data_IF_557494463584
#
_entry.id   IF_557494463584
#
_cell.length_a   1.000
_cell.length_b   1.000
_cell.length_c   1.000
_cell.angle_alpha   90.00
_cell.angle_beta   90.00
_cell.angle_gamma   90.00
#
_symmetry.space_group_name_H-M   'P 1'
#
loop_
_entity.id
_entity.type
_entity.pdbx_description
1 polymer ?
#
# COMPACT_ATOMS: atom_id res chain seq x y z
N UNK A 1 -2.95 3.61 11.73
CA UNK A 1 -3.90 1.87 12.55
C UNK A 1 -2.54 1.36 13.43
N UNK A 2 -2.53 0.92 14.27
CA UNK A 2 -1.50 -0.14 15.17
C UNK A 2 -2.32 -1.40 15.09
N UNK A 3 -0.75 -2.67 14.98
CA UNK A 3 -1.15 -3.50 14.81
C UNK A 3 -2.14 -3.89 15.71
N UNK A 4 -2.55 -3.96 16.98
CA UNK A 4 -3.17 -4.29 17.76
C UNK A 4 -4.77 -4.75 17.04
N UNK A 5 -5.25 -3.26 16.88
CA UNK A 5 -6.66 -3.15 16.19
C UNK A 5 -6.60 -3.71 14.67
N UNK A 6 -5.06 -3.85 13.68
CA UNK A 6 -5.32 -4.62 12.76
C UNK A 6 -5.26 -6.09 12.94
N UNK A 7 -4.54 -7.02 13.70
CA UNK A 7 -4.33 -8.19 14.36
C UNK A 7 -5.41 -9.15 13.97
N UNK A 8 -6.81 -8.50 13.82
CA UNK A 8 -7.89 -9.79 13.86
C UNK A 8 -8.29 -9.94 12.64
N UNK A 9 -7.94 -8.75 11.92
CA UNK A 9 -8.55 -8.58 10.49
C UNK A 9 -7.33 -9.54 9.61
N UNK A 10 -6.19 -8.78 10.08
CA UNK A 10 -5.12 -9.80 9.31
C UNK A 10 -4.85 -11.42 9.52
N UNK A 11 -5.43 -12.13 11.22
CA UNK A 11 -6.21 -13.83 11.18
C UNK A 11 -6.93 -14.15 10.10
N UNK A 12 -8.01 -12.95 9.92
CA UNK A 12 -9.08 -13.51 9.35
C UNK A 12 -8.23 -13.36 7.62
N UNK A 13 -7.56 -13.02 7.16
CA UNK A 13 -6.77 -12.88 6.14
C UNK A 13 -6.38 -13.77 5.92
N UNK A 14 -5.52 -14.51 6.45
CA UNK A 14 -4.59 -15.42 6.80
C UNK A 14 -5.52 -16.69 6.78
N UNK A 15 -6.50 -16.72 7.41
CA UNK A 15 -7.72 -17.66 7.21
C UNK A 15 -8.59 -18.54 5.98
N UNK A 16 -8.42 -16.87 5.27
CA UNK A 16 -9.36 -16.64 4.42
C UNK A 16 -8.78 -17.28 3.00
N UNK A 17 -7.49 -16.93 2.83
CA UNK A 17 -6.05 -17.69 1.76
C UNK A 17 -5.43 -19.00 2.25
N UNK A 18 -5.61 -19.20 3.02
CA UNK A 18 -4.43 -20.49 3.83
C UNK A 18 -3.40 -19.64 3.58
N UNK A 19 -3.01 -18.34 4.14
CA UNK A 19 -1.72 -18.50 4.23
C UNK A 19 -1.09 -18.00 5.53
N UNK A 20 0.36 -18.59 5.94
CA UNK A 20 0.87 -19.05 7.16
C UNK A 20 1.78 -17.71 7.95
N UNK A 21 1.51 -17.37 8.83
CA UNK A 21 2.05 -16.89 9.56
C UNK A 21 3.21 -16.49 9.63
N UNK A 22 3.90 -17.71 10.19
CA UNK A 22 4.90 -17.55 10.04
C UNK A 22 6.17 -17.30 8.82
N UNK A 23 5.13 -17.55 7.29
CA UNK A 23 6.26 -17.16 6.57
C UNK A 23 6.45 -15.79 6.81
N UNK A 24 4.86 -14.79 7.38
CA UNK A 24 5.16 -13.69 6.65
C UNK A 24 6.41 -12.64 8.13
N UNK A 25 6.05 -13.44 9.16
CA UNK A 25 7.07 -12.98 9.87
C UNK A 25 8.25 -13.65 9.61
N UNK A 26 8.96 -14.46 9.10
CA UNK A 26 10.53 -14.34 8.32
C UNK A 26 10.58 -13.53 7.22
N UNK A 27 9.87 -13.34 6.49
CA UNK A 27 9.66 -11.89 5.56
C UNK A 27 10.11 -10.90 6.27
N UNK A 28 9.53 -10.58 7.20
CA UNK A 28 9.92 -9.32 8.14
C UNK A 28 11.03 -9.19 8.84
N UNK A 29 11.66 -10.57 9.66
CA UNK A 29 13.10 -10.62 10.06
C UNK A 29 14.17 -10.33 9.45
N UNK A 30 13.99 -10.98 7.95
CA UNK A 30 15.02 -10.71 6.71
C UNK A 30 14.62 -9.27 6.45
N UNK A 31 13.84 -8.72 6.19
CA UNK A 31 13.65 -7.01 5.76
C UNK A 31 14.52 -6.49 6.91
N UNK A 32 14.47 -6.76 8.38
CA UNK A 32 14.88 -5.93 9.59
C UNK A 32 15.97 -5.96 9.34
N UNK A 33 16.95 -7.45 8.73
CA UNK A 33 18.05 -8.01 8.52
C UNK A 33 18.75 -6.61 7.68
N UNK A 34 18.27 -6.29 6.54
CA UNK A 34 18.58 -5.56 5.24
C UNK A 34 18.55 -4.38 5.43
N UNK A 35 17.30 -3.71 5.80
CA UNK A 35 16.69 -2.18 6.02
C UNK A 35 17.56 -1.60 6.77
N UNK A 36 17.49 -0.37 7.39
CA UNK A 36 17.99 0.53 8.16
C UNK A 36 16.40 1.36 8.83
N UNK A 37 16.70 2.11 9.83
CA UNK A 37 15.47 2.74 10.39
C UNK A 37 15.11 3.71 9.47
N UNK A 38 14.24 4.02 9.35
CA UNK A 38 12.98 5.01 8.41
C UNK A 38 13.39 6.18 8.98
N UNK A 39 13.04 7.31 8.57
CA UNK A 39 13.36 8.45 9.35
C UNK A 39 11.17 8.82 8.94
N UNK A 40 10.45 8.89 10.00
CA UNK A 40 8.91 9.08 9.42
C UNK A 40 8.75 10.53 8.91
N UNK A 41 9.12 11.11 10.02
CA UNK A 41 9.01 12.90 9.87
C UNK A 41 9.03 13.10 7.95
N UNK A 42 9.60 12.10 7.07
CA UNK A 42 9.36 12.53 6.05
C UNK A 42 8.21 12.15 5.25
N UNK A 43 7.59 10.96 5.97
CA UNK A 43 5.76 10.89 5.10
C UNK A 43 5.07 12.21 5.95
N UNK A 44 5.57 13.47 6.90
CA UNK A 44 5.17 14.31 6.60
C UNK A 44 4.46 15.64 5.23
N UNK A 45 5.28 15.63 4.35
CA UNK A 45 4.48 15.42 3.15
C UNK A 45 3.06 15.55 2.90
N UNK A 46 2.40 14.23 3.40
CA UNK A 46 0.88 14.28 3.11
C UNK A 46 0.10 14.88 4.07
N UNK A 47 0.95 15.51 5.44
CA UNK A 47 0.20 15.29 6.54
C UNK A 47 -0.63 17.05 6.20
N UNK A 48 -1.92 16.68 6.52
CA UNK A 48 -2.90 17.66 6.22
C UNK A 48 -4.06 17.77 4.78
N UNK A 49 -2.64 16.89 4.09
CA UNK A 49 -3.05 17.29 2.17
C UNK A 49 -4.33 16.34 1.83
N UNK A 50 -4.72 17.14 0.51
CA UNK A 50 -5.41 15.82 -0.27
C UNK A 50 -4.67 14.84 -0.75
N UNK A 51 -4.80 13.92 -0.69
CA UNK A 51 -4.00 12.42 -1.04
C UNK A 51 -4.77 12.01 -1.97
N UNK A 52 -3.92 11.78 -3.15
CA UNK A 52 -4.35 10.88 -4.27
C UNK A 52 -3.46 9.18 -4.04
N UNK A 53 -4.55 8.32 -3.71
CA UNK A 53 -3.63 6.48 -3.67
C UNK A 53 -3.83 6.09 -4.70
N UNK A 54 -3.13 6.22 -6.10
CA UNK A 54 -3.24 5.53 -6.80
C UNK A 54 -2.92 4.39 -6.79
N UNK A 55 -3.95 3.44 -7.83
CA UNK A 55 -4.15 1.71 -7.75
C UNK A 55 -3.94 2.24 -9.30
N UNK A 56 -3.36 0.41 -9.51
CA UNK A 56 -2.68 0.00 -10.93
C UNK A 56 -4.70 -0.51 -11.83
N UNK A 57 -5.38 0.70 -11.95
CA UNK A 57 -6.21 -0.23 -12.38
C UNK A 57 -7.01 0.65 -13.77
N UNK A 58 -7.60 -0.01 -14.74
CA UNK A 58 -7.32 0.80 -16.44
C UNK A 58 -7.42 2.18 -15.79
N UNK A 59 -8.51 2.25 -15.60
CA UNK A 59 -8.85 3.92 -15.42
C UNK A 59 -7.97 4.83 -15.11
N UNK A 60 -6.40 4.90 -14.49
CA UNK A 60 -5.71 5.31 -14.16
C UNK A 60 -5.14 6.61 -14.58
N UNK A 61 -5.01 6.33 -16.01
CA UNK A 61 -3.74 7.18 -17.00
C UNK A 61 -5.46 8.32 -16.89
N UNK A 62 -6.33 8.05 -17.03
CA UNK A 62 -7.66 9.00 -16.89
C UNK A 62 -8.09 9.87 -16.52
N UNK A 63 -8.07 8.97 -14.89
CA UNK A 63 -8.61 9.57 -13.70
C UNK A 63 -7.42 10.55 -13.12
N UNK A 64 -6.41 10.44 -13.70
CA UNK A 64 -5.15 11.16 -13.51
C UNK A 64 -5.12 12.68 -13.65
N UNK A 65 -5.98 12.69 -14.82
CA UNK A 65 -6.45 14.23 -15.67
C UNK A 65 -7.34 14.97 -14.90
N UNK A 66 -7.72 14.32 -14.18
CA UNK A 66 -9.20 15.36 -13.58
C UNK A 66 -8.29 15.01 -12.00
N UNK A 67 -7.70 14.43 -11.40
CA UNK A 67 -7.05 14.90 -10.09
C UNK A 67 -6.94 15.59 -9.44
N UNK A 68 -7.32 16.62 -8.92
CA UNK A 68 -7.16 17.52 -7.88
C UNK A 68 -6.42 17.37 -6.34
N UNK A 69 -5.74 16.05 -6.51
CA UNK A 69 -4.66 15.96 -5.16
C UNK A 69 -3.73 16.49 -5.01
N UNK A 70 -3.30 16.88 -3.83
CA UNK A 70 -2.34 17.52 -2.98
C UNK A 70 -0.79 17.21 -3.39
N UNK A 71 -1.28 15.58 -3.19
CA UNK A 71 -0.01 14.44 -3.05
C UNK A 71 -0.22 13.25 -3.81
N UNK A 72 0.86 12.40 -4.24
CA UNK A 72 0.06 11.44 -4.68
C UNK A 72 1.22 9.98 -3.75
N UNK A 73 0.45 9.18 -3.34
CA UNK A 73 1.13 7.75 -2.92
C UNK A 73 0.23 6.68 -4.38
N UNK A 74 1.47 6.43 -4.53
CA UNK A 74 1.43 4.99 -5.87
C UNK A 74 1.41 3.88 -5.45
N UNK A 75 0.64 2.74 -5.69
CA UNK A 75 0.69 1.51 -5.59
C UNK A 75 1.39 0.40 -6.78
N UNK A 76 2.28 -0.26 -6.35
CA UNK A 76 2.54 -1.17 -7.54
C UNK A 76 3.19 -0.69 -8.48
N UNK A 77 2.74 -0.95 -9.96
CA UNK A 77 2.27 -0.95 -11.40
C UNK A 77 1.81 0.75 -11.47
N UNK A 78 1.02 1.28 -10.89
CA UNK A 78 0.34 2.42 -10.66
C UNK A 78 1.88 3.84 -10.73
N UNK A 79 2.79 3.78 -10.31
CA UNK A 79 4.13 4.58 -9.93
C UNK A 79 4.52 4.37 -11.24
N UNK A 80 4.83 3.66 -12.29
CA UNK A 80 4.77 3.46 -14.15
C UNK A 80 3.84 4.48 -14.59
N UNK A 81 2.62 4.50 -13.98
CA UNK A 81 1.67 5.56 -15.29
C UNK A 81 1.99 6.80 -14.54
N UNK A 82 1.94 6.98 -13.07
CA UNK A 82 2.33 8.58 -12.96
C UNK A 82 3.01 9.06 -13.68
N UNK A 83 4.40 8.24 -13.40
CA UNK A 83 5.75 9.06 -14.26
C UNK A 83 5.32 9.31 -15.96
N UNK A 84 4.89 8.40 -16.55
CA UNK A 84 4.58 8.25 -17.97
C UNK A 84 3.44 9.28 -18.23
N UNK A 85 2.37 9.98 -16.98
CA UNK A 85 2.03 11.38 -17.37
C UNK A 85 2.82 12.40 -16.37
N UNK A 86 3.68 12.72 -16.27
CA UNK A 86 4.38 13.65 -15.52
C UNK A 86 3.64 13.91 -14.09
N UNK A 87 3.33 12.69 -13.16
CA UNK A 87 2.36 13.85 -12.11
C UNK A 87 3.59 13.10 -11.04
N UNK A 88 4.47 13.61 -10.24
CA UNK A 88 4.93 13.17 -9.44
C UNK A 88 4.23 12.30 -8.36
N UNK A 89 5.25 11.35 -7.71
CA UNK A 89 5.05 10.34 -6.69
C UNK A 89 5.87 10.74 -5.49
N UNK A 90 5.05 11.19 -4.65
CA UNK A 90 5.29 11.53 -3.16
C UNK A 90 5.76 10.27 -2.30
N UNK A 91 5.18 9.29 -2.64
CA UNK A 91 5.24 8.13 -1.61
C UNK A 91 4.98 6.84 -3.06
N UNK A 92 6.18 5.84 -2.32
CA UNK A 92 5.29 4.79 -3.35
C UNK A 92 5.70 3.75 -2.52
N UNK A 93 4.50 2.74 -2.69
CA UNK A 93 4.09 1.17 -1.88
C UNK A 93 4.24 -0.08 -2.76
N UNK A 94 5.33 -0.44 -2.73
CA UNK A 94 5.24 -2.14 -3.63
C UNK A 94 5.85 -3.17 -2.53
N UNK A 95 5.52 -4.33 -2.81
CA UNK A 95 5.76 -5.66 -2.90
C UNK A 95 7.05 -6.17 -3.28
N UNK A 96 7.64 -5.36 -4.30
CA UNK A 96 8.48 -5.50 -5.34
C UNK A 96 8.23 -7.02 -5.96
N UNK A 97 6.85 -7.09 -6.75
CA UNK A 97 6.47 -7.68 -7.54
C UNK A 97 6.17 -7.09 -9.22
N UNK A 98 6.77 -5.96 -9.08
CA UNK A 98 6.54 -4.80 -10.17
C UNK A 98 8.10 -4.61 -10.82
N UNK A 99 8.51 -3.82 -11.51
CA UNK A 99 9.79 -3.17 -11.91
C UNK A 99 10.54 -3.00 -11.27
N UNK A 100 11.14 -3.57 -10.68
CA UNK A 100 13.06 -3.27 -10.03
C UNK A 100 13.64 -1.69 -10.40
N UNK A 101 13.56 -1.50 -11.74
CA UNK A 101 14.11 -0.30 -12.35
C UNK A 101 13.52 0.62 -11.75
N UNK A 102 12.09 0.71 -11.80
CA UNK A 102 11.31 1.81 -11.31
C UNK A 102 11.37 1.94 -9.42
N UNK A 103 11.43 0.72 -8.71
CA UNK A 103 12.09 1.09 -7.33
C UNK A 103 13.52 1.84 -7.37
N UNK A 104 14.23 1.45 -8.17
CA UNK A 104 15.52 1.81 -7.79
C UNK A 104 15.47 3.22 -8.22
N UNK A 105 15.05 3.44 -9.40
CA UNK A 105 15.00 4.61 -9.69
C UNK A 105 14.13 5.85 -8.92
N UNK A 106 13.19 5.83 -8.29
CA UNK A 106 12.47 6.24 -7.14
C UNK A 106 13.15 6.66 -5.88
N UNK A 107 13.85 5.42 -5.64
CA UNK A 107 14.38 5.78 -4.57
C UNK A 107 15.89 6.33 -4.26
N UNK A 108 16.42 6.28 -5.79
CA UNK A 108 17.41 7.34 -6.17
C UNK A 108 17.32 8.79 -6.32
N UNK A 109 15.91 8.62 -6.93
CA UNK A 109 15.30 10.31 -6.60
C UNK A 109 14.72 10.73 -5.47
N UNK A 110 15.01 9.86 -4.14
CA UNK A 110 15.08 10.59 -3.14
C UNK A 110 13.40 9.92 -2.29
N UNK A 111 12.42 9.61 -3.48
CA UNK A 111 11.11 9.21 -2.93
C UNK A 111 11.19 8.22 -2.35
N UNK A 112 10.59 8.48 -0.91
CA UNK A 112 9.84 7.63 0.42
C UNK A 112 9.61 5.91 -0.91
N UNK A 113 10.25 5.00 -0.12
CA UNK A 113 9.53 3.83 -0.94
C UNK A 113 9.26 2.78 0.20
N UNK A 114 8.07 2.03 1.00
CA UNK A 114 7.66 1.48 1.56
C UNK A 114 7.70 0.18 1.01
N UNK A 115 8.85 -0.47 1.31
CA UNK A 115 8.75 -1.81 0.99
C UNK A 115 8.13 -2.55 1.74
N UNK A 116 7.00 -3.69 1.03
CA UNK A 116 6.30 -4.48 2.03
C UNK A 116 7.20 -5.93 1.88
N UNK A 117 7.16 -6.63 3.31
CA UNK A 117 7.86 -8.08 3.23
C UNK A 117 6.37 -8.73 3.86
N UNK A 118 6.27 -9.68 2.82
CA UNK A 118 5.40 -10.92 3.16
C UNK A 118 5.85 -12.30 2.79
N UNK A 119 5.38 -13.74 2.95
CA UNK A 119 5.50 -15.14 2.88
C UNK A 119 6.34 -15.24 1.63
N UNK A 120 5.27 -13.98 0.77
CA UNK A 120 5.51 -14.76 -0.79
C UNK A 120 6.48 -14.33 -1.56
N UNK A 121 7.73 -13.28 -1.16
CA UNK A 121 8.53 -12.29 -1.66
C UNK A 121 9.89 -12.14 -1.10
N UNK A 122 9.85 -13.03 -0.02
CA UNK A 122 11.28 -12.96 0.90
C UNK A 122 12.35 -13.02 -0.38
N UNK A 123 12.38 -13.51 -0.93
CA UNK A 123 13.77 -14.05 -2.26
C UNK A 123 13.83 -12.73 -2.81
N UNK A 124 12.79 -11.71 -3.29
CA UNK A 124 12.83 -10.55 -3.69
C UNK A 124 13.55 -9.40 -3.22
N UNK A 125 12.96 -9.45 -1.33
CA UNK A 125 13.37 -8.33 -0.40
C UNK A 125 14.92 -8.76 -0.39
N UNK A 126 15.32 -10.26 -0.40
CA UNK A 126 16.81 -10.33 -0.20
C UNK A 126 17.79 -9.84 -1.88
N UNK A 127 16.97 -9.95 -2.73
CA UNK A 127 17.71 -9.53 -4.17
C UNK A 127 17.74 -8.54 -4.62
N UNK A 128 16.33 -6.98 -4.01
CA UNK A 128 16.11 -5.49 -4.35
C UNK A 128 16.85 -5.23 -3.26
N UNK A 129 16.68 -5.34 -2.20
CA UNK A 129 16.73 -3.98 -0.81
C UNK A 129 18.16 -3.97 -0.95
N UNK A 130 19.07 -4.97 -0.64
CA UNK A 130 20.56 -4.43 -0.21
C UNK A 130 21.20 -3.53 -1.52
N UNK A 131 20.45 -3.34 -2.70
CA UNK A 131 20.83 -2.62 -3.76
C UNK A 131 20.30 -0.78 -3.72
N UNK A 132 19.04 -1.01 -3.13
CA UNK A 132 18.65 0.21 -2.75
C UNK A 132 19.15 1.58 -1.85
N UNK A 133 19.34 2.00 -2.20
CA UNK A 133 19.82 3.80 -1.29
C UNK A 133 18.77 3.20 -0.03
N UNK A 134 19.90 3.24 1.34
CA UNK A 134 18.82 3.10 2.52
C UNK A 134 18.17 3.77 2.88
N UNK A 135 18.03 5.44 3.00
CA UNK A 135 17.91 6.38 3.45
C UNK A 135 16.09 6.40 2.86
N UNK A 136 15.49 6.36 1.77
CA UNK A 136 14.31 6.42 1.36
C UNK A 136 13.46 5.15 1.62
N UNK A 137 13.81 3.85 1.82
CA UNK A 137 13.44 2.58 2.10
C UNK A 137 12.60 3.00 3.58
N UNK A 138 11.30 2.36 3.58
CA UNK A 138 10.65 2.68 4.74
C UNK A 138 9.98 1.46 4.42
N UNK A 139 10.69 0.53 5.39
CA UNK A 139 10.57 -1.51 5.86
C UNK A 139 8.74 -1.57 6.43
N UNK A 140 8.06 -2.28 5.74
CA UNK A 140 6.77 -2.57 6.50
C UNK A 140 6.56 -4.22 6.17
N UNK A 141 5.75 -4.42 6.92
CA UNK A 141 4.91 -6.15 7.07
C UNK A 141 3.38 -5.95 7.49
N UNK A 142 3.08 -7.28 6.85
CA UNK A 142 1.52 -7.59 7.42
C UNK A 142 1.66 -8.25 8.74
N UNK A 143 2.79 -8.72 9.19
CA UNK A 143 2.92 -9.77 10.79
C UNK A 143 2.93 -8.79 11.50
N UNK A 144 2.97 -8.80 12.97
CA UNK A 144 3.74 -7.63 14.04
C UNK A 144 4.97 -7.00 14.06
N UNK A 145 5.06 -6.13 14.10
CA UNK A 145 5.92 -4.90 13.89
C UNK A 145 7.27 -5.35 14.99
N UNK A 146 8.53 -5.52 14.02
CA UNK A 146 9.58 -5.51 14.96
C UNK A 146 11.18 -4.66 14.37
N UNK A 147 11.46 -4.21 15.55
CA UNK A 147 12.75 -2.93 15.94
C UNK A 147 11.81 -1.84 14.71
N UNK A 148 12.38 -1.50 13.30
CA UNK A 148 11.84 -0.52 12.89
C UNK A 148 11.28 -0.91 11.50
N UNK A 149 11.03 -2.07 11.43
CA UNK A 149 10.03 -2.68 10.39
C UNK A 149 8.56 -2.38 11.07
N UNK A 150 7.61 -1.72 9.72
CA UNK A 150 6.15 -1.36 10.38
C UNK A 150 5.63 -1.90 9.94
N UNK A 151 4.08 -1.94 10.50
CA UNK A 151 2.78 -2.01 10.21
C UNK A 151 1.54 -1.42 10.40
N UNK A 152 1.78 -0.72 9.43
CA UNK A 152 0.57 0.16 8.80
C UNK A 152 -1.03 -0.15 9.05
N UNK A 153 -1.47 -1.63 8.57
CA UNK A 153 -2.54 -2.32 8.20
C UNK A 153 -2.35 -1.97 6.83
N UNK A 154 -3.43 -2.94 5.62
CA UNK A 154 -3.42 -2.99 4.34
C UNK A 154 -3.07 -4.58 4.30
N UNK A 155 -3.53 -5.00 2.88
CA UNK A 155 -3.37 -6.72 2.56
C UNK A 155 -2.53 -6.56 1.04
N UNK A 156 -3.26 -5.45 0.36
CA UNK A 156 -3.16 -5.35 -1.10
C UNK A 156 -1.71 -4.29 -1.05
N UNK A 157 -1.04 -3.54 -1.92
CA UNK A 157 -0.72 -2.65 -2.23
C UNK A 157 -1.30 -1.21 -2.06
N UNK A 158 -2.17 -1.24 -2.82
CA UNK A 158 -3.23 -0.23 -2.81
C UNK A 158 -3.68 0.40 -1.42
N UNK A 159 -4.63 -0.44 -0.76
CA UNK A 159 -5.03 -0.32 0.91
C UNK A 159 -3.93 -0.17 1.43
N UNK A 160 -2.82 -0.97 1.22
CA UNK A 160 -1.37 -0.68 2.22
C UNK A 160 -1.31 0.93 2.42
N UNK A 161 -0.87 1.39 0.66
CA UNK A 161 -0.75 2.86 0.66
C UNK A 161 -1.66 3.76 1.34
N UNK A 162 -3.29 3.33 1.05
CA UNK A 162 -4.81 4.55 2.10
C UNK A 162 -4.34 4.44 3.24
N UNK A 163 -3.59 3.27 4.07
CA UNK A 163 -3.68 3.08 5.85
C UNK A 163 -2.27 3.79 5.92
N UNK A 164 -1.25 3.71 4.94
CA UNK A 164 0.12 4.79 5.25
C UNK A 164 -0.35 6.05 4.93
N UNK A 165 -1.04 6.35 4.18
CA UNK A 165 -1.21 7.85 3.79
C UNK A 165 -2.14 8.74 4.87
N UNK A 166 -3.04 7.84 6.04
CA UNK A 166 -3.84 7.70 6.84
C UNK A 166 -3.21 7.95 7.84
N UNK A 167 -2.23 6.85 8.23
CA UNK A 167 -1.02 7.01 9.46
C UNK A 167 -0.28 8.71 9.11
N UNK A 168 -0.22 9.14 7.76
CA UNK A 168 0.83 10.33 7.95
C UNK A 168 -0.03 11.39 7.78
N UNK A 169 -1.25 11.37 8.08
CA UNK A 169 -2.29 12.25 8.76
C UNK A 169 -2.89 13.33 7.48
N UNK A 170 -2.94 12.40 6.45
CA UNK A 170 -3.73 13.03 5.33
C UNK A 170 -5.16 13.34 5.54
N UNK A 171 -5.67 14.75 5.20
CA UNK A 171 -6.46 15.22 6.04
C UNK A 171 -7.58 14.94 4.46
N UNK A 172 -7.57 14.32 3.37
CA UNK A 172 -8.62 14.18 2.09
C UNK A 172 -7.91 12.97 1.39
N UNK A 173 -8.75 11.72 1.25
CA UNK A 173 -7.90 10.41 0.18
C UNK A 173 -8.95 10.27 -0.83
N UNK A 174 -8.15 10.05 -2.01
CA UNK A 174 -9.11 9.66 -3.17
C UNK A 174 -8.43 9.15 -3.51
N UNK A 175 -8.83 8.45 -4.85
CA UNK A 175 -8.31 6.61 -5.16
C UNK A 175 -8.83 6.64 -6.87
N UNK A 176 -7.51 7.27 -7.53
CA UNK A 176 -7.63 6.85 -9.01
C UNK A 176 -7.23 5.44 -9.16
N UNK A 177 -8.18 5.46 -10.25
CA UNK A 177 -7.24 3.42 -11.04
C UNK A 177 -7.44 2.86 -10.41
N UNK A 178 -8.44 3.32 -9.13
CA UNK A 178 -9.29 2.04 -8.54
C UNK A 178 -10.44 1.29 -9.10
N UNK A 179 -10.43 0.05 -9.59
CA UNK A 179 -11.96 -0.82 -9.71
C UNK A 179 -11.59 -2.32 -9.29
N UNK A 180 -12.76 -2.73 -8.26
CA UNK A 180 -12.99 -3.75 -7.35
C UNK A 180 -13.92 -4.91 -8.43
N UNK A 181 -14.52 -4.15 -9.89
CA UNK A 181 -14.97 -5.27 -10.76
C UNK A 181 -14.95 -5.54 -11.75
N UNK A 182 -13.27 -5.39 -12.23
CA UNK A 182 -12.48 -5.23 -13.18
C UNK A 182 -12.65 -6.99 -13.48
N UNK A 183 -13.78 -7.29 -14.87
CA UNK A 183 -13.48 -8.56 -14.83
C UNK A 183 -12.22 -9.02 -15.78
N UNK A 184 -11.24 -8.86 -16.02
CA UNK A 184 -9.74 -8.74 -16.78
C UNK A 184 -9.24 -9.76 -15.77
N UNK A 185 -9.34 -9.25 -14.62
CA UNK A 185 -8.66 -9.85 -13.53
C UNK A 185 -9.46 -11.63 -13.14
N UNK A 186 -8.17 -12.22 -12.59
CA UNK A 186 -8.13 -13.66 -12.32
C UNK A 186 -8.98 -14.07 -10.78
N UNK A 187 -9.31 -14.87 -10.81
CA UNK A 187 -9.99 -15.16 -9.42
C UNK A 187 -9.55 -14.97 -7.92
N UNK A 188 -8.08 -15.58 -8.06
CA UNK A 188 -6.82 -14.50 -6.98
C UNK A 188 -7.28 -13.42 -6.81
N UNK A 189 -7.04 -12.61 -7.85
CA UNK A 189 -7.14 -11.02 -7.76
C UNK A 189 -7.87 -10.75 -7.57
N UNK A 190 -9.34 -10.98 -7.80
CA UNK A 190 -10.67 -10.41 -7.82
C UNK A 190 -11.27 -10.71 -6.00
N UNK A 191 -10.71 -11.87 -5.69
CA UNK A 191 -10.63 -12.29 -3.86
C UNK A 191 -9.94 -11.22 -3.49
N UNK A 192 -8.50 -10.78 -3.96
CA UNK A 192 -7.91 -9.75 -3.02
C UNK A 192 -8.33 -8.04 -3.30
N UNK A 193 -9.41 -7.68 -4.59
CA UNK A 193 -9.88 -6.99 -4.53
C UNK A 193 -10.64 -6.78 -4.11
N UNK A 194 -11.53 -7.81 -3.39
CA UNK A 194 -12.98 -7.43 -2.19
C UNK A 194 -12.48 -7.12 -0.96
N UNK A 195 -11.15 -8.00 -0.67
CA UNK A 195 -10.73 -7.42 1.13
C UNK A 195 -10.21 -5.86 0.45
N UNK A 196 -9.47 -5.48 -0.60
CA UNK A 196 -9.25 -4.46 -0.45
C UNK A 196 -10.63 -3.39 -0.70
N UNK A 197 -11.53 -3.76 -0.91
CA UNK A 197 -12.86 -3.06 -0.83
C UNK A 197 -13.12 -3.03 0.70
N UNK A 198 -13.09 -3.65 1.49
CA UNK A 198 -13.65 -4.45 2.97
C UNK A 198 -12.57 -3.40 3.89
N UNK A 199 -11.15 -3.57 3.44
CA UNK A 199 -10.48 -2.53 4.40
C UNK A 199 -10.55 -1.19 3.91
N UNK A 200 -11.02 -0.58 2.60
CA UNK A 200 -11.30 0.67 2.36
C UNK A 200 -12.64 1.04 3.15
N UNK A 201 -13.54 0.30 2.99
CA UNK A 201 -14.89 0.57 4.25
C UNK A 201 -14.47 0.90 5.42
N UNK A 202 -13.63 -0.46 5.93
CA UNK A 202 -13.43 0.00 7.29
C UNK A 202 -12.32 1.64 7.55
N UNK A 203 -11.50 1.60 6.78
CA UNK A 203 -10.83 2.54 6.68
C UNK A 203 -11.90 4.22 7.05
N UNK A 204 -12.80 4.10 6.14
CA UNK A 204 -13.85 5.29 5.48
C UNK A 204 -14.42 5.02 7.03
N UNK A 205 -15.15 4.18 7.11
CA UNK A 205 -15.67 4.47 8.96
C UNK A 205 -14.52 5.33 9.77
N UNK A 206 -13.49 4.58 10.08
CA UNK A 206 -12.72 5.17 11.02
C UNK A 206 -12.52 6.66 10.63
N UNK A 207 -12.38 7.27 9.34
CA UNK A 207 -11.92 8.27 9.17
C UNK A 207 -13.06 9.45 9.15
N UNK A 208 -14.52 8.63 9.65
CA UNK A 208 -15.47 9.41 9.73
C UNK A 208 -15.60 10.35 8.13
N UNK A 209 -14.93 9.93 6.61
CA UNK A 209 -14.64 10.38 5.64
C UNK A 209 -15.65 9.54 4.73
N UNK A 210 -16.22 10.24 3.31
CA UNK A 210 -16.54 9.04 1.82
C UNK A 210 -15.81 8.63 1.00
N UNK A 211 -15.49 7.58 0.63
CA UNK A 211 -14.85 7.21 -0.24
C UNK A 211 -15.78 7.14 -1.80
N UNK A 212 -15.29 8.02 -2.72
CA UNK A 212 -16.65 7.78 -3.54
C UNK A 212 -16.22 6.72 -4.58
N UNK A 213 -15.07 5.87 -4.14
CA UNK A 213 -14.53 4.75 -4.79
C UNK A 213 -15.57 3.67 -5.00
N UNK A 214 -16.15 3.49 -3.35
CA UNK A 214 -16.31 2.38 -2.44
C UNK A 214 -18.33 2.57 -2.67
N UNK A 215 -19.10 3.85 -3.81
CA UNK A 215 -20.42 4.10 -4.09
C UNK A 215 -20.14 2.74 -4.88
N UNK A 216 -21.95 2.62 -4.65
CA UNK A 216 -22.07 0.93 -5.53
C UNK A 216 -21.93 -0.52 -5.23
N UNK A 217 -20.78 -0.58 -4.02
CA UNK A 217 -20.31 -1.05 -3.57
C UNK A 217 -20.87 -1.64 -2.06
N UNK A 218 -20.85 -0.40 -1.30
CA UNK A 218 -20.58 -0.27 0.15
C UNK A 218 -21.45 -1.42 0.92
N UNK A 219 -22.60 -1.31 0.23
CA UNK A 219 -23.93 -1.57 0.86
C UNK A 219 -23.81 -3.70 1.13
N UNK A 220 -22.82 -3.93 -0.06
CA UNK A 220 -22.30 -5.41 -0.41
C UNK A 220 -21.25 -5.82 0.67
N UNK A 221 -20.63 -5.12 1.32
CA UNK A 221 -19.39 -4.91 2.12
C UNK A 221 -19.73 -5.92 3.53
N UNK A 222 -19.36 -6.85 3.73
CA UNK A 222 -19.35 -7.11 5.57
C UNK A 222 -18.35 -6.39 6.00
N UNK A 223 -19.17 -6.08 7.00
CA UNK A 223 -18.15 -5.11 8.22
C UNK A 223 -16.90 -5.86 8.88
N UNK A 224 -15.97 -5.52 9.05
CA UNK A 224 -14.83 -6.65 9.24
C UNK A 224 -14.60 -6.28 11.14
N UNK A 225 -14.99 -5.38 11.80
CA UNK A 225 -15.27 -5.14 13.56
C UNK A 225 -16.30 -3.97 13.50
#
# INVERSE_FOLDING_TARGET
MDFETFEPVYETILADFGFDRAGDERARDVLAELATPFDESRLSVLAGEHVAVCGAGPTLAADLADCEADRVVAASSAAAVCRERGVPVDVYVTDLDGEPELVSDLAAEGTPVAVHAHGDNVERVRSVVPGLPAEPVLPTTQAAPVAHVRNYGGFTDGDRAAFLADHAGAARLSFPGWSFDDPGVGPMKRRKLRWAARLLAWLERRRDERFAVLDGARDELEPLL
#
